data_IF_472122555850
#
_entry.id   IF_472122555850
#
_cell.length_a   1.000
_cell.length_b   1.000
_cell.length_c   1.000
_cell.angle_alpha   90.00
_cell.angle_beta   90.00
_cell.angle_gamma   90.00
#
_symmetry.space_group_name_H-M   'P 1'
#
loop_
_entity.id
_entity.type
_entity.pdbx_description
1 polymer ?
#
# COMPACT_ATOMS: atom_id res chain seq x y z
N UNK A 1 -23.39 -13.20 -10.81
CA UNK A 1 -22.14 -13.77 -10.77
C UNK A 1 -20.59 -13.14 -10.90
N UNK A 2 -20.20 -12.07 -10.04
CA UNK A 2 -19.26 -11.40 -10.32
C UNK A 2 -18.13 -12.02 -10.63
N UNK A 3 -17.56 -12.07 -11.93
CA UNK A 3 -16.57 -12.12 -12.72
C UNK A 3 -15.05 -12.02 -12.27
N UNK A 4 -14.73 -12.51 -10.83
CA UNK A 4 -13.67 -12.34 -10.15
C UNK A 4 -12.66 -12.62 -10.90
N UNK A 5 -12.08 -11.81 -11.21
CA UNK A 5 -10.59 -11.71 -12.10
C UNK A 5 -10.06 -12.22 -11.38
N UNK A 6 -9.47 -13.40 -12.03
CA UNK A 6 -8.28 -14.28 -11.33
C UNK A 6 -7.07 -13.80 -11.27
N UNK A 7 -6.11 -13.12 -9.84
CA UNK A 7 -5.26 -11.89 -9.66
C UNK A 7 -3.98 -12.79 -10.12
N UNK A 8 -3.94 -13.77 -10.61
CA UNK A 8 -2.77 -14.49 -10.94
C UNK A 8 -2.61 -14.22 -12.50
N UNK A 9 -3.45 -13.77 -13.28
CA UNK A 9 -3.06 -13.00 -14.74
C UNK A 9 -1.96 -11.74 -14.52
N UNK A 10 -1.96 -11.28 -13.37
CA UNK A 10 -0.72 -10.06 -13.32
C UNK A 10 -0.06 -10.62 -13.04
N UNK A 11 0.62 -12.01 -12.71
CA UNK A 11 2.12 -12.62 -12.52
C UNK A 11 2.83 -12.45 -13.90
N UNK A 12 3.97 -11.64 -14.08
CA UNK A 12 4.82 -12.12 -15.20
C UNK A 12 5.76 -13.17 -15.34
N UNK A 13 5.35 -13.82 -14.63
CA UNK A 13 6.38 -15.07 -14.19
C UNK A 13 8.17 -14.53 -13.73
N UNK A 14 8.61 -16.40 -13.65
CA UNK A 14 10.17 -16.03 -13.34
C UNK A 14 10.65 -15.91 -14.39
N UNK A 15 10.94 -16.02 -15.29
CA UNK A 15 11.75 -15.26 -16.45
C UNK A 15 11.41 -14.23 -16.61
N UNK A 16 10.74 -13.11 -16.96
CA UNK A 16 10.37 -11.73 -17.01
C UNK A 16 11.29 -11.33 -15.72
N UNK A 17 11.01 -11.74 -14.51
CA UNK A 17 11.57 -10.75 -13.54
C UNK A 17 13.13 -11.16 -13.36
N UNK A 18 13.56 -12.56 -13.76
CA UNK A 18 15.06 -12.94 -14.35
C UNK A 18 15.77 -11.62 -14.83
N UNK A 19 15.12 -11.52 -16.25
CA UNK A 19 15.74 -10.79 -17.09
C UNK A 19 15.44 -8.99 -16.87
N UNK A 20 14.43 -8.61 -15.97
CA UNK A 20 14.15 -7.72 -15.53
C UNK A 20 15.06 -7.61 -14.28
N UNK A 21 14.91 -8.22 -13.26
CA UNK A 21 16.00 -7.59 -12.05
C UNK A 21 17.93 -8.05 -12.75
N UNK A 22 17.61 -8.47 -13.35
CA UNK A 22 20.12 -8.56 -14.64
C UNK A 22 20.16 -6.88 -14.74
N UNK A 23 18.62 -6.94 -15.69
CA UNK A 23 18.52 -5.40 -16.84
C UNK A 23 18.49 -3.91 -16.24
N UNK A 24 17.72 -4.36 -15.22
CA UNK A 24 16.95 -2.60 -15.04
C UNK A 24 16.66 -2.31 -13.70
N UNK A 25 16.41 -3.24 -12.92
CA UNK A 25 16.18 -2.96 -11.42
C UNK A 25 17.41 -2.42 -10.73
N UNK A 26 17.10 -1.58 -10.09
CA UNK A 26 18.15 -0.22 -9.21
C UNK A 26 19.20 0.16 -10.18
N UNK A 27 19.10 0.11 -11.45
CA UNK A 27 20.16 0.33 -12.37
C UNK A 27 19.69 1.52 -13.46
N UNK A 28 18.49 1.08 -13.82
CA UNK A 28 18.58 1.89 -15.26
C UNK A 28 16.58 2.06 -15.48
N UNK A 29 15.99 3.03 -16.64
CA UNK A 29 14.65 2.87 -16.31
C UNK A 29 14.24 2.30 -17.85
N UNK A 30 13.28 1.90 -17.94
CA UNK A 30 12.50 1.12 -19.07
C UNK A 30 11.53 1.18 -19.14
N UNK A 31 10.89 0.78 -20.13
CA UNK A 31 8.93 0.66 -20.52
C UNK A 31 8.82 -0.22 -20.44
N UNK A 32 7.99 -1.13 -19.72
CA UNK A 32 7.24 -2.36 -20.06
C UNK A 32 5.99 -2.36 -20.41
N UNK A 33 5.66 -2.85 -22.05
CA UNK A 33 5.06 -2.71 -22.97
C UNK A 33 3.71 -3.96 -22.30
N UNK A 34 2.50 -3.11 -22.16
CA UNK A 34 1.29 -3.78 -22.12
C UNK A 34 1.62 -5.00 -21.41
N UNK A 35 2.39 -5.53 -20.97
CA UNK A 35 2.73 -6.70 -20.48
C UNK A 35 1.56 -7.31 -19.92
N UNK A 36 0.02 -7.35 -20.13
CA UNK A 36 -0.34 -7.99 -19.20
C UNK A 36 -2.05 -7.42 -20.09
N UNK A 37 -3.05 -8.94 -20.25
CA UNK A 37 -3.67 -8.83 -21.42
C UNK A 37 -4.92 -8.29 -20.90
N UNK A 38 -5.12 -7.54 -20.09
CA UNK A 38 -5.95 -6.42 -19.50
C UNK A 38 -5.24 -5.71 -18.43
N UNK A 39 -5.93 -4.35 -18.50
CA UNK A 39 -4.89 -3.11 -17.53
C UNK A 39 -5.16 -3.67 -15.72
N UNK A 40 -4.22 -3.50 -15.45
CA UNK A 40 -3.94 -3.81 -14.13
C UNK A 40 -5.44 -3.13 -13.16
N UNK A 41 -5.91 -2.00 -13.61
CA UNK A 41 -7.08 -1.34 -13.59
C UNK A 41 -7.64 -0.46 -14.09
N UNK A 42 -9.23 -0.52 -14.69
CA UNK A 42 -9.59 0.66 -15.56
C UNK A 42 -9.91 1.93 -15.48
N UNK A 43 -10.29 2.76 -16.18
CA UNK A 43 -10.25 4.18 -16.15
C UNK A 43 -11.46 4.23 -15.22
N UNK A 44 -12.49 3.40 -15.40
CA UNK A 44 -13.87 3.40 -14.71
C UNK A 44 -13.41 2.82 -13.43
N UNK A 45 -12.70 2.14 -13.14
CA UNK A 45 -12.22 2.35 -11.46
C UNK A 45 -11.45 2.79 -10.89
N UNK A 46 -10.98 3.23 -11.42
CA UNK A 46 -9.52 4.63 -11.00
C UNK A 46 -10.79 6.30 -10.69
N UNK A 47 -12.00 6.27 -11.56
CA UNK A 47 -12.79 7.22 -11.63
C UNK A 47 -13.34 7.16 -10.34
N UNK A 48 -13.82 5.72 -10.39
CA UNK A 48 -15.11 5.79 -9.24
C UNK A 48 -14.00 5.99 -7.59
N UNK A 49 -13.05 5.32 -7.83
CA UNK A 49 -12.13 5.81 -6.77
C UNK A 49 -11.53 6.84 -6.07
N UNK A 50 -11.52 7.71 -7.48
CA UNK A 50 -11.30 8.82 -7.10
C UNK A 50 -12.80 9.59 -6.37
N UNK A 51 -13.59 9.44 -6.43
CA UNK A 51 -14.74 9.91 -5.96
C UNK A 51 -14.67 9.30 -4.48
N UNK A 52 -14.21 8.35 -4.67
CA UNK A 52 -14.16 7.74 -2.98
C UNK A 52 -13.44 8.40 -2.57
N UNK A 53 -12.50 8.63 -2.54
CA UNK A 53 -11.31 9.51 -2.14
C UNK A 53 -11.63 10.89 -1.73
N UNK A 54 -12.67 11.56 -2.76
CA UNK A 54 -12.77 13.11 -2.46
C UNK A 54 -14.30 13.16 -0.80
N UNK A 55 -14.64 12.18 -1.22
CA UNK A 55 -15.33 11.75 0.01
C UNK A 55 -14.86 11.54 1.19
N UNK A 56 -13.54 11.54 2.09
CA UNK A 56 -12.46 11.55 2.77
C UNK A 56 -11.67 13.16 3.21
N UNK A 57 -11.65 13.84 2.40
CA UNK A 57 -10.56 15.36 1.83
C UNK A 57 -11.60 16.35 2.76
N UNK A 58 -13.10 15.77 3.20
CA UNK A 58 -14.25 16.40 4.05
C UNK A 58 -13.84 16.41 5.41
N UNK A 59 -12.79 15.08 5.92
CA UNK A 59 -12.58 14.49 7.23
C UNK A 59 -11.06 14.75 8.03
N UNK A 60 -10.22 15.71 7.50
CA UNK A 60 -9.27 16.30 7.61
C UNK A 60 -7.80 15.51 7.22
N UNK A 61 -8.14 14.49 6.43
CA UNK A 61 -6.85 13.32 6.25
C UNK A 61 -6.78 13.99 4.73
N UNK A 62 -5.08 14.47 4.86
CA UNK A 62 -4.64 15.55 3.31
C UNK A 62 -4.40 14.86 2.51
N UNK A 63 -4.92 13.23 1.74
CA UNK A 63 -3.79 13.02 0.81
C UNK A 63 -4.47 12.70 -0.22
N UNK A 64 -5.01 13.67 -0.19
CA UNK A 64 -5.98 14.24 -1.70
C UNK A 64 -5.19 15.84 -2.30
N UNK A 65 -4.75 16.03 -2.72
CA UNK A 65 -4.42 17.28 -3.60
C UNK A 65 -4.54 17.71 -4.90
N UNK A 66 -5.42 18.76 -5.34
CA UNK A 66 -5.81 19.39 -7.00
C UNK A 66 -4.85 20.56 -6.62
N UNK A 67 -4.64 20.63 -8.12
CA UNK A 67 -3.86 21.93 -8.38
C UNK A 67 -4.28 22.33 -9.68
N UNK A 68 -4.22 23.99 -9.71
CA UNK A 68 -4.67 24.65 -11.01
C UNK A 68 -4.04 25.51 -11.82
N UNK A 69 -3.28 24.92 -13.03
CA UNK A 69 -1.71 26.14 -13.53
C UNK A 69 -0.80 25.83 -12.41
N UNK A 70 -0.39 24.78 -12.07
CA UNK A 70 0.24 24.29 -10.98
C UNK A 70 0.34 24.46 -9.37
N UNK A 71 -0.90 25.68 -9.43
CA UNK A 71 -0.85 25.86 -7.83
C UNK A 71 -1.84 25.32 -7.18
N UNK A 72 -1.65 24.57 -6.02
CA UNK A 72 -2.35 23.90 -5.38
C UNK A 72 -3.67 24.88 -4.76
N UNK A 73 -5.36 24.26 -5.17
CA UNK A 73 -6.39 24.71 -4.25
C UNK A 73 -6.43 24.65 -3.31
N UNK A 74 -6.85 25.45 -2.41
CA UNK A 74 -7.12 25.72 -0.84
C UNK A 74 -8.76 25.65 -1.22
N UNK A 75 -9.16 26.52 -0.29
CA UNK A 75 -10.27 26.43 0.17
C UNK A 75 -11.61 26.05 -0.67
N UNK A 76 -11.77 26.56 -2.13
CA UNK A 76 -12.48 25.97 -2.66
C UNK A 76 -12.16 24.71 -3.46
N UNK A 77 -11.62 23.60 -3.16
CA UNK A 77 -10.88 22.38 -3.75
C UNK A 77 -12.10 21.61 -3.80
N UNK A 78 -13.45 22.12 -3.19
CA UNK A 78 -14.63 20.90 -3.44
C UNK A 78 -15.26 20.77 -4.67
N UNK A 79 -15.52 22.13 -5.15
CA UNK A 79 -15.25 23.01 -6.45
C UNK A 79 -14.99 22.02 -8.02
N UNK A 80 -14.02 21.71 -7.46
CA UNK A 80 -12.86 21.24 -8.57
C UNK A 80 -12.82 19.56 -8.45
N UNK A 81 -13.22 18.77 -7.59
CA UNK A 81 -13.01 17.69 -6.83
C UNK A 81 -13.75 16.67 -8.09
N UNK A 82 -13.56 15.71 -8.17
CA UNK A 82 -14.30 14.66 -9.11
C UNK A 82 -15.52 14.32 -7.99
N UNK A 83 -17.07 13.94 -9.10
CA UNK A 83 -18.35 14.38 -9.09
C UNK A 83 -19.02 13.06 -9.50
N UNK A 84 -19.94 11.94 -9.44
CA UNK A 84 -20.39 10.77 -10.18
C UNK A 84 -21.11 11.63 -11.22
N UNK A 85 -21.67 13.04 -11.31
CA UNK A 85 -21.92 13.60 -12.69
C UNK A 85 -21.10 13.53 -13.31
N UNK A 86 -20.03 13.51 -13.53
CA UNK A 86 -19.00 13.68 -14.57
C UNK A 86 -18.46 12.93 -15.41
N UNK A 87 -19.21 11.33 -14.52
CA UNK A 87 -19.51 9.79 -15.35
C UNK A 87 -17.66 9.45 -15.40
N UNK A 88 -16.67 10.28 -16.12
CA UNK A 88 -15.50 9.57 -15.92
C UNK A 88 -14.64 11.14 -16.07
N UNK A 89 -13.16 10.61 -15.89
CA UNK A 89 -11.52 11.47 -16.05
C UNK A 89 -12.33 12.38 -17.11
N UNK A 90 -12.73 11.98 -18.36
CA UNK A 90 -12.80 12.50 -19.70
C UNK A 90 -14.08 14.21 -19.72
N UNK A 91 -15.20 13.82 -18.47
CA UNK A 91 -15.89 14.39 -18.06
C UNK A 91 -15.20 15.52 -16.80
N UNK A 92 -15.07 14.83 -16.26
CA UNK A 92 -14.10 15.93 -15.42
C UNK A 92 -13.20 17.31 -15.96
N UNK A 93 -12.59 16.29 -16.92
CA UNK A 93 -11.71 17.13 -17.57
C UNK A 93 -12.63 18.42 -18.26
N UNK A 94 -13.46 17.74 -19.32
CA UNK A 94 -14.40 18.83 -19.89
C UNK A 94 -15.00 19.65 -18.77
N UNK A 95 -15.84 19.59 -17.35
CA UNK A 95 -16.25 20.38 -16.78
C UNK A 95 -15.01 21.22 -15.87
N UNK A 96 -14.06 21.18 -15.70
CA UNK A 96 -13.03 22.25 -15.64
C UNK A 96 -12.32 23.00 -16.53
N UNK A 97 -12.42 22.62 -17.56
CA UNK A 97 -11.99 23.59 -19.04
C UNK A 97 -12.96 24.17 -19.46
N UNK A 98 -14.35 23.66 -18.94
CA UNK A 98 -15.32 25.15 -19.48
C UNK A 98 -15.69 25.96 -18.08
N UNK A 99 -15.04 25.54 -17.40
CA UNK A 99 -15.46 26.88 -15.69
C UNK A 99 -13.94 27.58 -15.87
N UNK A 100 -12.66 27.11 -16.73
CA UNK A 100 -11.19 27.90 -16.81
C UNK A 100 -10.79 26.93 -17.55
N UNK A 101 -11.45 27.95 -19.26
CA UNK A 101 -10.79 27.69 -20.60
C UNK A 101 -9.25 28.05 -20.42
N UNK A 102 -8.55 26.96 -20.92
CA UNK A 102 -6.87 27.19 -21.12
C UNK A 102 -6.05 26.79 -20.29
N UNK A 103 -6.65 26.49 -18.62
CA UNK A 103 -6.02 25.81 -17.37
C UNK A 103 -6.03 24.25 -17.37
N UNK A 104 -4.42 24.14 -16.63
CA UNK A 104 -4.20 22.68 -16.53
C UNK A 104 -4.52 22.90 -15.02
N UNK A 105 -5.19 20.92 -14.89
CA UNK A 105 -4.96 21.01 -13.31
C UNK A 105 -4.26 19.43 -13.28
N UNK A 106 -3.88 18.90 -11.99
CA UNK A 106 -3.80 17.92 -11.43
C UNK A 106 -4.60 17.17 -10.43
N UNK A 107 -5.12 16.05 -10.15
CA UNK A 107 -5.27 15.36 -8.78
C UNK A 107 -3.97 14.09 -8.41
N UNK A 108 -3.66 14.27 -7.02
CA UNK A 108 -3.34 13.58 -6.52
C UNK A 108 -3.63 12.89 -5.39
N UNK A 109 -3.92 11.77 -5.28
CA UNK A 109 -3.69 10.89 -4.29
C UNK A 109 -3.01 9.95 -4.00
N UNK A 110 -2.79 10.09 -2.46
CA UNK A 110 -1.42 9.02 -2.13
C UNK A 110 -2.28 8.21 -1.59
N UNK A 111 -1.42 6.80 -0.92
CA UNK A 111 -2.08 5.64 -0.85
C UNK A 111 -3.30 5.40 -1.44
N UNK A 112 -3.32 5.67 -2.68
CA UNK A 112 -4.89 5.39 -3.95
C UNK A 112 -5.45 4.12 -3.47
N UNK A 113 -4.23 3.06 -3.29
CA UNK A 113 -4.82 1.40 -3.20
C UNK A 113 -5.87 0.96 -2.33
N UNK A 114 -6.06 1.95 -1.19
CA UNK A 114 -7.25 1.68 -0.42
C UNK A 114 -8.34 2.15 -1.04
N UNK A 115 -8.41 3.41 -1.64
CA UNK A 115 -9.47 3.27 -2.64
C UNK A 115 -9.98 2.86 -3.74
N UNK A 116 -9.49 1.97 -5.06
CA UNK A 116 -9.12 1.02 -5.38
C UNK A 116 -9.05 -0.69 -4.89
N UNK A 117 -9.33 -0.34 -3.39
CA UNK A 117 -9.87 -1.56 -3.21
C UNK A 117 -8.77 -2.83 -2.92
N UNK A 118 -9.66 -4.17 -2.37
CA UNK A 118 -9.08 -5.20 -1.94
C UNK A 118 -8.34 -5.91 -3.28
N UNK A 119 -9.57 -6.08 -4.69
CA UNK A 119 -8.90 -6.83 -5.37
C UNK A 119 -8.07 -6.75 -6.66
N UNK A 120 -7.90 -4.84 -6.24
CA UNK A 120 -6.68 -4.26 -7.05
C UNK A 120 -5.70 -4.74 -5.99
N UNK A 121 -5.56 -4.64 -4.51
CA UNK A 121 -4.32 -4.78 -3.78
C UNK A 121 -4.19 -6.14 -4.20
N UNK A 122 -4.86 -7.07 -4.25
CA UNK A 122 -4.19 -8.57 -4.79
C UNK A 122 -3.98 -9.03 -6.45
N UNK A 123 -4.43 -7.83 -7.23
CA UNK A 123 -3.62 -7.76 -8.71
C UNK A 123 -2.48 -7.40 -8.25
N UNK A 124 -2.04 -5.87 -7.94
CA UNK A 124 -0.88 -5.81 -7.51
C UNK A 124 0.46 -6.35 -6.79
N UNK A 125 -0.28 -7.17 -5.86
CA UNK A 125 0.53 -8.12 -4.85
C UNK A 125 0.89 -9.37 -5.85
N UNK A 126 0.27 -10.04 -6.48
CA UNK A 126 0.65 -11.13 -7.60
C UNK A 126 1.76 -10.35 -8.61
N UNK A 127 1.33 -9.33 -9.23
CA UNK A 127 2.50 -8.61 -9.97
C UNK A 127 3.72 -8.42 -9.23
N UNK A 128 4.06 -8.07 -8.02
CA UNK A 128 4.78 -8.04 -7.29
C UNK A 128 5.71 -9.29 -7.16
N UNK A 129 4.93 -10.60 -6.90
CA UNK A 129 5.56 -11.85 -6.52
C UNK A 129 6.94 -12.10 -6.75
N UNK A 130 6.98 -12.59 -7.89
CA UNK A 130 7.92 -12.63 -8.88
C UNK A 130 9.04 -11.86 -8.77
N UNK A 131 9.25 -10.55 -8.95
CA UNK A 131 10.00 -9.34 -8.22
C UNK A 131 10.80 -9.54 -6.86
N UNK A 132 9.63 -9.59 -5.53
CA UNK A 132 9.85 -9.76 -4.51
C UNK A 132 10.80 -11.68 -3.65
N UNK A 133 10.20 -12.72 -4.77
CA UNK A 133 11.07 -13.39 -4.84
C UNK A 133 12.17 -13.33 -4.92
N UNK A 134 13.01 -12.53 -5.79
CA UNK A 134 14.63 -12.23 -6.20
C UNK A 134 15.29 -11.17 -5.30
N UNK A 135 14.48 -10.32 -4.80
CA UNK A 135 15.12 -9.04 -4.37
C UNK A 135 14.62 -8.50 -3.02
N UNK A 136 13.79 -9.27 -2.39
CA UNK A 136 12.94 -9.20 -1.16
C UNK A 136 12.19 -8.00 -1.12
N UNK A 137 11.45 -8.04 -0.04
CA UNK A 137 10.69 -6.89 -0.13
C UNK A 137 11.51 -5.49 0.37
N UNK A 138 10.53 -4.15 0.19
CA UNK A 138 11.59 -3.19 0.40
C UNK A 138 11.29 -3.16 1.76
N UNK A 139 12.17 -2.46 2.16
CA UNK A 139 12.76 -2.62 4.11
C UNK A 139 11.99 -1.46 5.05
N UNK A 140 11.12 -0.10 4.00
CA UNK A 140 10.21 1.03 4.72
C UNK A 140 8.77 0.10 4.08
N UNK A 141 8.58 0.68 2.95
CA UNK A 141 7.30 0.46 2.34
C UNK A 141 7.00 0.53 1.00
N UNK A 142 5.51 -0.22 0.52
CA UNK A 142 4.99 -0.12 -0.72
C UNK A 142 3.93 0.60 -0.57
N UNK A 143 3.67 1.72 -1.74
CA UNK A 143 2.64 2.58 -1.69
C UNK A 143 2.30 2.81 -2.99
N UNK A 144 0.98 3.29 -3.64
CA UNK A 144 0.35 3.37 -5.10
C UNK A 144 -0.39 4.73 -4.61
N UNK A 145 0.38 5.44 -5.25
CA UNK A 145 -0.18 7.08 -5.43
C UNK A 145 -0.71 6.93 -6.93
N UNK A 146 -2.39 7.79 -6.92
CA UNK A 146 -2.56 8.56 -8.18
C UNK A 146 -2.35 9.43 -8.69
N UNK A 147 -1.99 10.33 -9.96
CA UNK A 147 -1.64 11.25 -11.04
C UNK A 147 -2.68 11.03 -12.12
N UNK A 148 -3.73 11.91 -12.00
CA UNK A 148 -4.98 12.55 -13.01
C UNK A 148 -4.81 13.61 -13.46
N UNK A 149 -5.27 14.01 -14.12
CA UNK A 149 -5.60 15.37 -15.03
C UNK A 149 -5.48 15.58 -16.62
N UNK A 150 -5.05 17.36 -16.83
CA UNK A 150 -4.74 17.08 -17.90
C UNK A 150 -3.93 18.48 -17.40
N UNK A 151 -2.35 18.23 -18.29
CA UNK A 151 -1.38 18.44 -17.48
C UNK A 151 -0.04 18.35 -18.77
N UNK A 152 0.77 19.36 -18.90
CA UNK A 152 1.72 18.99 -19.67
C UNK A 152 2.92 18.65 -18.57
N UNK A 153 2.84 19.40 -17.39
CA UNK A 153 4.06 18.50 -16.17
C UNK A 153 3.26 18.66 -15.44
N UNK A 154 3.55 17.55 -14.63
CA UNK A 154 3.66 17.22 -12.98
C UNK A 154 4.06 19.16 -12.36
N UNK A 155 3.43 19.18 -11.12
CA UNK A 155 4.00 20.30 -10.47
C UNK A 155 5.66 20.02 -9.87
N UNK A 156 5.95 18.83 -9.24
CA UNK A 156 6.51 18.34 -8.42
C UNK A 156 8.40 19.26 -9.48
N UNK A 157 7.91 19.59 -10.55
CA UNK A 157 9.77 19.70 -10.89
C UNK A 157 10.26 18.57 -11.21
N UNK A 158 11.47 19.12 -11.17
CA UNK A 158 12.58 18.18 -11.54
C UNK A 158 12.96 17.51 -10.23
N UNK A 159 12.72 16.31 -9.75
CA UNK A 159 12.79 15.73 -8.30
C UNK A 159 13.65 14.42 -8.17
N UNK A 160 13.89 13.28 -7.09
CA UNK A 160 14.39 11.97 -7.59
C UNK A 160 13.15 11.48 -5.89
N UNK A 161 12.75 10.59 -5.93
CA UNK A 161 12.43 9.72 -5.21
C UNK A 161 13.17 8.97 -4.34
N UNK A 162 12.56 8.79 -3.03
CA UNK A 162 13.51 7.59 -2.22
C UNK A 162 13.19 6.25 -2.88
N UNK A 163 12.19 5.89 -3.84
CA UNK A 163 11.22 4.82 -4.00
C UNK A 163 11.72 4.70 -5.61
N UNK A 164 12.23 3.18 -6.10
CA UNK A 164 12.13 2.27 -6.93
C UNK A 164 10.44 2.13 -7.49
N UNK A 165 10.30 3.00 -8.83
CA UNK A 165 8.50 3.27 -9.61
C UNK A 165 8.50 2.53 -10.16
N UNK A 166 7.18 1.93 -9.78
CA UNK A 166 6.55 1.21 -11.44
C UNK A 166 5.15 2.48 -11.58
N UNK A 167 5.15 3.06 -12.93
CA UNK A 167 4.32 3.43 -13.04
C UNK A 167 3.16 3.43 -14.14
N UNK A 168 1.75 2.51 -13.70
CA UNK A 168 1.42 1.89 -14.78
C UNK A 168 0.23 2.84 -15.68
N UNK A 169 0.44 3.19 -16.75
CA UNK A 169 -0.44 3.90 -17.51
C UNK A 169 -1.74 3.95 -17.35
N UNK A 170 -3.12 4.32 -16.83
CA UNK A 170 -4.29 3.92 -16.35
C UNK A 170 -4.86 4.31 -18.12
N UNK A 171 -4.98 5.59 -18.62
CA UNK A 171 -5.45 6.55 -19.44
C UNK A 171 -4.56 7.00 -20.11
N UNK A 172 -4.74 7.82 -21.19
CA UNK A 172 -3.78 8.65 -22.09
C UNK A 172 -2.78 8.64 -22.27
N UNK A 173 -1.94 9.08 -22.43
CA UNK A 173 -0.15 9.08 -22.81
C UNK A 173 0.73 9.66 -21.66
N UNK A 174 1.36 9.16 -21.11
CA UNK A 174 2.40 8.98 -19.87
C UNK A 174 3.49 9.83 -20.42
N UNK A 175 4.67 10.21 -19.83
CA UNK A 175 5.81 10.80 -20.39
C UNK A 175 6.21 10.67 -18.87
N UNK A 176 7.81 10.68 -18.54
CA UNK A 176 8.59 10.67 -17.75
C UNK A 176 9.96 10.62 -18.44
N UNK A 177 10.71 11.75 -17.86
CA UNK A 177 11.61 12.41 -18.01
C UNK A 177 12.49 11.93 -17.02
N UNK A 178 13.56 11.36 -17.15
CA UNK A 178 14.97 10.20 -16.27
C UNK A 178 16.16 11.42 -16.56
N UNK A 179 16.98 11.31 -15.59
CA UNK A 179 18.59 11.67 -15.43
C UNK A 179 19.54 10.51 -14.54
N UNK A 180 20.55 10.10 -15.19
CA UNK A 180 20.79 9.79 -13.52
C UNK A 180 21.21 10.59 -12.71
N UNK A 181 21.41 9.93 -11.33
CA UNK A 181 22.13 10.88 -10.64
C UNK A 181 23.32 11.70 -10.53
N UNK A 182 23.96 11.76 -11.59
CA UNK A 182 25.11 12.86 -11.41
C UNK A 182 24.53 13.84 -12.33
N UNK A 183 23.27 13.85 -13.01
CA UNK A 183 22.82 15.28 -13.65
C UNK A 183 22.93 16.30 -13.11
N UNK A 184 22.56 16.44 -11.75
CA UNK A 184 22.23 17.40 -10.93
C UNK A 184 23.26 17.43 -9.89
N UNK A 185 23.53 18.46 -8.94
CA UNK A 185 24.08 18.51 -7.89
C UNK A 185 23.39 17.81 -6.58
N UNK A 186 23.96 17.28 -5.45
CA UNK A 186 23.19 16.78 -4.43
C UNK A 186 22.82 17.45 -3.43
N UNK A 187 21.98 17.25 -3.01
CA UNK A 187 21.07 18.33 -1.89
C UNK A 187 19.81 18.88 -2.27
N UNK A 188 19.47 18.97 -3.44
CA UNK A 188 18.59 19.52 -3.95
C UNK A 188 17.40 18.55 -4.32
N UNK A 189 16.19 18.31 -3.65
CA UNK A 189 15.51 17.65 -3.81
C UNK A 189 14.16 18.24 -4.51
N UNK A 190 14.22 19.74 -5.14
CA UNK A 190 13.44 20.44 -5.69
C UNK A 190 14.22 21.21 -6.81
N UNK A 191 14.62 20.93 -7.94
CA UNK A 191 14.71 21.97 -9.11
C UNK A 191 13.51 22.24 -9.64
N UNK A 192 13.54 23.93 -9.17
CA UNK A 192 12.96 25.32 -9.56
C UNK A 192 11.66 24.95 -9.92
N UNK A 193 10.44 25.82 -9.52
CA UNK A 193 9.69 25.85 -10.27
C UNK A 193 9.93 27.57 -10.71
N UNK A 194 11.06 28.05 -11.00
CA UNK A 194 11.69 29.48 -11.94
C UNK A 194 11.15 28.73 -13.13
N UNK A 195 11.14 29.53 -13.88
CA UNK A 195 10.42 30.04 -15.59
C UNK A 195 11.58 29.81 -16.36
N UNK A 196 12.65 29.12 -16.37
CA UNK A 196 13.78 28.00 -16.70
C UNK A 196 14.15 27.28 -17.62
N UNK A 197 14.39 27.24 -18.48
CA UNK A 197 14.24 26.39 -19.52
C UNK A 197 14.73 24.97 -19.01
N UNK A 198 14.28 24.05 -18.83
CA UNK A 198 14.78 22.64 -18.02
C UNK A 198 15.75 21.91 -19.56
N UNK A 199 16.77 21.65 -18.44
CA UNK A 199 17.76 21.16 -19.04
C UNK A 199 16.90 20.10 -19.74
N UNK A 200 16.95 19.41 -21.40
CA UNK A 200 16.97 18.25 -21.84
C UNK A 200 17.97 17.60 -22.42
N UNK A 201 19.43 18.01 -21.99
CA UNK A 201 20.85 17.72 -22.63
C UNK A 201 20.89 16.40 -21.20
N UNK A 202 20.72 14.83 -21.52
CA UNK A 202 21.49 13.97 -21.00
C UNK A 202 20.33 13.32 -20.02
N UNK A 203 18.90 13.55 -20.61
CA UNK A 203 17.84 12.84 -20.11
C UNK A 203 17.22 11.66 -21.20
N UNK A 204 16.94 10.91 -20.81
CA UNK A 204 15.79 9.50 -21.14
C UNK A 204 14.58 10.06 -21.34
N UNK A 205 14.03 9.67 -22.09
CA UNK A 205 11.95 10.38 -21.78
C UNK A 205 11.92 8.68 -22.22
N UNK A 206 11.06 8.27 -20.94
CA UNK A 206 10.11 6.80 -20.66
C UNK A 206 8.77 7.37 -21.43
N UNK A 207 8.14 7.21 -22.70
CA UNK A 207 7.26 7.06 -23.46
C UNK A 207 5.83 6.25 -23.27
N UNK A 208 4.33 6.01 -22.63
CA UNK A 208 4.00 5.17 -22.68
C UNK A 208 2.68 5.56 -22.71
N UNK A 209 1.65 4.67 -23.26
CA UNK A 209 0.02 4.59 -23.40
C UNK A 209 -0.23 3.64 -22.56
N UNK A 210 -2.02 3.78 -22.73
CA UNK A 210 -2.46 2.77 -21.66
C UNK A 210 -2.13 1.63 -21.60
N UNK A 211 -2.30 0.59 -20.40
CA UNK A 211 -1.73 -0.75 -20.44
C UNK A 211 0.07 -0.72 -20.04
N UNK A 212 0.60 0.24 -20.68
CA UNK A 212 2.11 0.43 -20.43
C UNK A 212 2.60 0.60 -18.89
N UNK A 213 3.76 0.03 -18.51
CA UNK A 213 4.69 0.21 -17.17
C UNK A 213 5.70 1.19 -17.46
N UNK A 214 5.57 2.17 -16.94
CA UNK A 214 7.20 2.76 -16.98
C UNK A 214 7.76 2.82 -15.77
N UNK A 215 9.58 2.34 -15.78
CA UNK A 215 10.06 2.22 -14.17
C UNK A 215 11.58 2.73 -14.50
N UNK A 216 11.15 3.11 -13.27
CA UNK A 216 12.78 4.26 -12.98
C UNK A 216 13.46 3.95 -11.60
N UNK A 217 14.35 4.03 -11.13
CA UNK A 217 14.88 3.66 -10.26
C UNK A 217 15.01 4.85 -9.41
N UNK A 218 15.32 4.52 -8.01
CA UNK A 218 15.33 5.62 -6.73
C UNK A 218 16.90 6.61 -7.36
N UNK A 219 17.55 6.01 -8.06
CA UNK A 219 18.97 6.56 -8.00
C UNK A 219 18.66 7.85 -9.38
N UNK A 220 17.62 7.60 -10.05
CA UNK A 220 17.32 8.74 -10.96
C UNK A 220 16.40 10.00 -10.51
N UNK A 221 16.33 11.05 -11.31
CA UNK A 221 16.17 12.14 -11.78
C UNK A 221 14.82 12.44 -12.51
N UNK A 222 13.49 12.67 -11.91
CA UNK A 222 12.91 12.17 -13.04
C UNK A 222 11.43 13.95 -13.01
N UNK A 223 10.87 13.95 -14.28
CA UNK A 223 10.09 14.74 -14.11
C UNK A 223 8.52 13.81 -14.91
N UNK A 224 7.27 14.04 -14.10
CA UNK A 224 6.20 14.10 -15.44
C UNK A 224 5.91 14.46 -15.96
N UNK A 225 5.67 14.37 -17.40
CA UNK A 225 5.15 15.33 -18.42
C UNK A 225 4.00 14.10 -19.16
N UNK A 226 3.36 15.30 -19.93
CA UNK A 226 2.22 14.42 -20.83
C UNK A 226 2.41 15.23 -22.34
N UNK A 227 1.54 14.99 -23.14
CA UNK A 227 1.23 15.37 -24.50
C UNK A 227 0.51 16.00 -25.10
N UNK A 228 -0.07 16.56 -23.72
CA UNK A 228 -1.78 16.99 -23.45
C UNK A 228 -2.72 16.32 -23.63
N UNK A 229 -4.04 16.88 -23.12
CA UNK A 229 -5.10 16.29 -22.99
C UNK A 229 -5.19 15.18 -21.39
N UNK A 230 -6.22 14.42 -21.38
CA UNK A 230 -6.31 13.75 -19.90
C UNK A 230 -5.61 12.70 -20.03
N UNK A 231 -4.39 12.39 -19.01
CA UNK A 231 -4.22 11.39 -18.26
C UNK A 231 -4.18 10.87 -17.17
N UNK A 232 -4.33 9.54 -17.15
CA UNK A 232 -4.24 8.75 -15.57
C UNK A 232 -3.11 7.90 -15.43
N UNK A 233 -2.43 7.78 -14.31
CA UNK A 233 -1.23 6.62 -13.70
C UNK A 233 -1.58 6.50 -12.52
N UNK A 234 -0.76 5.19 -12.06
CA UNK A 234 -0.99 4.87 -10.86
C UNK A 234 0.68 4.46 -10.67
N UNK A 235 1.47 5.28 -9.65
CA UNK A 235 2.68 5.45 -9.52
C UNK A 235 3.19 4.21 -8.06
N UNK A 236 3.07 3.35 -8.32
CA UNK A 236 3.70 2.14 -7.37
C UNK A 236 5.41 2.70 -7.07
N UNK A 237 5.57 3.28 -5.69
CA UNK A 237 6.70 3.36 -4.88
C UNK A 237 6.72 2.16 -4.01
N UNK A 238 8.30 1.77 -4.73
CA UNK A 238 9.11 0.42 -3.53
C UNK A 238 10.08 1.17 -2.82
N UNK A 239 10.14 1.48 -1.52
CA UNK A 239 11.05 2.32 -0.56
C UNK A 239 11.67 1.38 0.46
N UNK A 240 13.30 1.68 -0.51
CA UNK A 240 13.95 -0.04 0.02
C UNK A 240 14.48 0.33 1.28
N UNK A 241 14.34 1.88 1.71
CA UNK A 241 15.14 2.55 2.85
C UNK A 241 14.37 2.77 4.15
N UNK A 242 14.68 2.09 5.01
CA UNK A 242 14.46 1.80 6.43
C UNK A 242 15.48 1.53 6.94
N UNK A 243 15.74 1.89 8.59
CA UNK A 243 16.88 1.36 9.53
C UNK A 243 15.93 0.21 10.40
N UNK A 244 16.30 -0.61 10.75
CA UNK A 244 15.99 -1.54 12.12
C UNK A 244 15.48 -0.24 13.46
N UNK A 245 16.50 0.21 13.79
CA UNK A 245 16.46 1.23 14.57
C UNK A 245 15.69 2.19 14.39
N UNK A 246 15.32 2.67 13.46
CA UNK A 246 13.90 3.71 12.75
C UNK A 246 13.10 3.22 13.37
N UNK A 247 12.34 1.82 12.39
CA UNK A 247 11.26 0.80 13.12
C UNK A 247 11.42 0.90 14.47
N UNK A 248 12.35 0.65 15.03
CA UNK A 248 11.99 -0.01 16.62
C UNK A 248 12.04 1.19 17.27
N UNK A 249 12.46 2.47 16.96
CA UNK A 249 11.98 3.68 17.82
C UNK A 249 10.75 4.40 17.30
N UNK A 250 9.87 3.75 16.46
CA UNK A 250 8.86 4.35 16.01
C UNK A 250 7.82 3.36 16.94
N UNK A 251 7.66 1.92 16.72
CA UNK A 251 7.35 1.02 17.68
C UNK A 251 7.44 1.46 19.13
N UNK A 252 8.57 1.58 19.64
CA UNK A 252 8.68 1.68 21.02
C UNK A 252 7.56 3.06 21.45
N UNK A 253 7.85 4.59 20.60
CA UNK A 253 7.21 5.44 20.54
C UNK A 253 5.77 5.20 20.68
N UNK A 254 5.10 4.22 19.69
CA UNK A 254 3.54 4.14 19.29
C UNK A 254 3.13 3.00 20.63
N UNK A 255 4.01 1.78 20.68
CA UNK A 255 3.50 1.30 22.51
C UNK A 255 3.36 2.05 23.32
N UNK A 256 4.52 3.43 23.61
CA UNK A 256 4.49 4.07 25.21
C UNK A 256 3.29 5.01 24.98
N UNK A 257 2.87 5.49 23.86
CA UNK A 257 1.63 6.47 23.50
C UNK A 257 0.76 5.95 24.17
N UNK A 258 0.20 4.36 23.27
CA UNK A 258 -1.26 3.60 24.09
C UNK A 258 -1.06 2.95 25.41
N UNK A 259 0.29 2.79 25.89
CA UNK A 259 0.16 2.88 27.63
C UNK A 259 0.18 3.78 28.69
N UNK A 260 0.43 5.13 27.98
CA UNK A 260 -0.17 6.67 28.17
C UNK A 260 -1.54 6.96 28.26
N UNK A 261 -2.69 6.24 27.00
CA UNK A 261 -3.55 6.40 26.73
C UNK A 261 -3.59 8.15 25.63
N UNK A 262 -5.14 8.22 25.19
CA UNK A 262 -5.31 9.38 23.91
C UNK A 262 -5.12 10.45 24.81
N UNK A 263 -5.04 10.69 25.95
CA UNK A 263 -5.31 11.89 26.50
C UNK A 263 -3.65 12.41 26.24
N UNK A 264 -3.13 14.03 26.07
CA UNK A 264 -1.88 14.30 26.35
C UNK A 264 -1.75 14.58 28.27
N UNK A 265 -1.01 13.73 28.50
CA UNK A 265 -0.82 13.64 30.19
C UNK A 265 0.87 14.78 29.94
N UNK A 266 -0.06 16.15 30.36
CA UNK A 266 0.66 17.36 31.07
C UNK A 266 1.26 16.55 32.23
N UNK A 267 3.15 16.26 32.18
CA UNK A 267 3.18 15.42 33.61
C UNK A 267 4.09 16.67 34.13
N UNK A 268 4.42 17.23 35.07
CA UNK A 268 5.32 17.81 35.62
C UNK A 268 6.54 17.17 36.30
N UNK A 269 7.73 17.57 35.51
CA UNK A 269 9.07 16.75 35.68
C UNK A 269 9.82 17.27 37.36
N UNK A 270 9.81 16.02 37.99
CA UNK A 270 10.48 16.44 38.96
C UNK A 270 11.43 17.24 39.24
N UNK A 271 11.54 18.05 40.24
CA UNK A 271 12.36 19.09 40.69
C UNK A 271 14.02 18.78 41.34
N UNK A 272 13.47 17.08 41.82
CA UNK A 272 14.97 16.73 42.41
C UNK A 272 14.95 14.97 42.53
N UNK A 273 16.33 14.73 42.45
CA UNK A 273 16.53 13.39 41.75
C UNK A 273 15.69 12.51 43.35
N UNK A 274 15.32 12.91 44.47
CA UNK A 274 14.83 12.06 45.68
C UNK A 274 13.05 12.12 44.78
N UNK A 275 12.85 13.40 44.24
CA UNK A 275 11.13 12.99 43.91
C UNK A 275 11.27 12.08 43.17
N UNK A 276 12.31 12.32 41.58
CA UNK A 276 12.58 11.27 40.71
C UNK A 276 12.32 9.73 41.16
N UNK A 277 13.08 9.52 42.28
CA UNK A 277 13.39 8.20 43.04
C UNK A 277 11.89 7.58 43.60
N UNK A 278 11.08 8.80 44.17
CA UNK A 278 9.77 7.99 44.69
C UNK A 278 9.13 7.92 44.23
N UNK A 279 8.44 8.72 43.33
CA UNK A 279 7.61 8.39 42.12
C UNK A 279 7.91 9.07 40.60
N UNK A 280 8.61 7.89 40.05
CA UNK A 280 8.80 8.20 38.67
C UNK A 280 7.94 8.54 37.29
N UNK A 281 8.32 9.42 36.69
CA UNK A 281 7.26 9.97 36.21
C UNK A 281 6.68 8.81 35.20
N UNK A 282 5.30 9.00 34.69
CA UNK A 282 4.13 8.38 34.29
C UNK A 282 4.55 7.83 32.84
N UNK A 283 5.31 8.81 32.10
CA UNK A 283 5.49 8.85 30.99
C UNK A 283 7.17 7.56 31.24
N UNK A 284 7.80 7.61 31.65
CA UNK A 284 9.21 6.86 32.17
C UNK A 284 8.81 5.14 32.58
N UNK A 285 7.94 5.36 33.00
CA UNK A 285 6.93 3.86 33.30
C UNK A 285 5.88 3.19 32.17
N UNK A 286 5.68 4.41 31.08
CA UNK A 286 5.21 4.02 29.78
C UNK A 286 6.13 3.13 28.86
N UNK A 287 6.63 3.77 28.59
CA UNK A 287 8.71 3.67 28.15
C UNK A 287 9.12 1.77 28.64
N UNK A 288 9.38 2.12 29.81
CA UNK A 288 9.85 0.53 30.73
C UNK A 288 8.86 -0.44 30.01
N UNK A 289 7.29 -0.06 29.73
CA UNK A 289 6.36 -1.65 29.46
C UNK A 289 6.40 -1.75 28.61
N UNK A 290 6.47 -0.60 27.27
CA UNK A 290 6.47 -0.87 26.08
C UNK A 290 8.05 -1.14 25.49
N UNK A 291 8.94 -0.73 26.40
CA UNK A 291 10.68 -1.76 25.70
C UNK A 291 10.47 -3.15 26.02
N UNK A 292 9.63 -3.85 27.26
CA UNK A 292 9.54 -5.01 27.66
C UNK A 292 8.71 -5.70 26.25
N UNK A 293 7.97 -5.16 25.89
CA UNK A 293 7.15 -5.53 24.19
C UNK A 293 7.69 -5.45 23.02
N UNK A 294 9.04 -4.50 22.75
CA UNK A 294 9.50 -4.45 21.76
C UNK A 294 9.94 -5.39 20.51
N UNK A 295 10.25 -6.33 21.49
CA UNK A 295 10.73 -7.61 20.61
C UNK A 295 9.22 -8.62 19.75
N UNK A 296 8.03 -8.45 20.83
CA UNK A 296 6.97 -8.97 19.88
C UNK A 296 6.73 -7.94 19.09
N UNK A 297 6.65 -6.15 19.21
CA UNK A 297 6.38 -5.97 18.34
C UNK A 297 6.88 -5.43 17.17
N UNK A 298 8.22 -5.77 17.24
CA UNK A 298 8.88 -5.66 16.42
C UNK A 298 8.78 -6.90 15.46
N UNK A 299 8.28 -8.05 15.70
CA UNK A 299 8.16 -9.69 15.31
C UNK A 299 6.76 -9.29 14.40
N UNK A 300 5.83 -8.53 15.28
CA UNK A 300 4.46 -8.29 14.57
C UNK A 300 4.58 -7.59 13.18
N UNK A 301 4.76 -6.53 13.59
CA UNK A 301 5.58 -5.29 12.45
C UNK A 301 6.40 -6.07 11.52
N UNK A 302 7.30 -6.28 11.61
CA UNK A 302 7.88 -7.48 10.20
C UNK A 302 6.97 -8.87 9.56
N UNK A 303 5.80 -9.08 10.22
CA UNK A 303 5.06 -10.16 9.77
C UNK A 303 4.06 -9.70 9.27
N UNK A 304 3.84 -8.07 9.61
CA UNK A 304 2.45 -7.31 9.09
C UNK A 304 3.31 -6.97 7.53
N UNK A 305 4.03 -6.51 7.38
CA UNK A 305 5.21 -6.06 6.31
C UNK A 305 5.21 -7.18 5.24
N UNK A 306 5.26 -8.60 5.82
CA UNK A 306 5.69 -9.64 5.27
C UNK A 306 4.33 -10.42 4.32
N UNK A 307 3.55 -10.13 5.32
CA UNK A 307 1.85 -10.69 4.37
C UNK A 307 1.21 -9.61 3.87
N UNK A 308 1.38 -8.01 4.20
CA UNK A 308 0.85 -7.07 3.44
C UNK A 308 1.54 -6.71 2.11
N UNK A 309 2.96 -7.66 1.99
CA UNK A 309 3.78 -6.90 0.72
C UNK A 309 4.24 -6.14 0.58
N UNK A 310 4.84 -5.37 1.82
CA UNK A 310 5.31 -4.53 2.43
C UNK A 310 4.26 -2.96 2.10
N UNK A 311 2.85 -3.24 1.94
CA UNK A 311 2.14 -2.34 1.49
C UNK A 311 1.78 -1.77 3.13
N UNK A 312 2.09 -0.16 3.35
CA UNK A 312 2.06 0.37 4.66
C UNK A 312 0.38 0.05 5.02
N UNK A 313 -0.68 0.56 3.93
CA UNK A 313 -1.80 0.41 3.90
C UNK A 313 -2.77 -0.93 3.28
N UNK A 314 -3.21 -1.97 3.82
CA UNK A 314 -3.62 -2.60 3.05
C UNK A 314 -5.37 -2.89 3.20
N UNK A 315 -5.91 -2.34 1.87
CA UNK A 315 -7.33 -2.49 1.70
C UNK A 315 -8.51 -3.81 2.46
N UNK A 316 -9.24 -3.58 2.61
CA UNK A 316 -10.11 -4.90 3.26
C UNK A 316 -10.60 -5.19 2.66
N UNK A 317 -10.93 -6.68 2.57
CA UNK A 317 -12.45 -7.33 1.39
C UNK A 317 -13.68 -6.66 1.65
N UNK A 318 -14.47 -6.40 1.06
CA UNK A 318 -15.56 -5.79 1.40
C UNK A 318 -16.75 -7.17 1.66
N UNK A 319 -16.76 -8.14 1.93
CA UNK A 319 -17.45 -8.96 2.26
C UNK A 319 -16.79 -9.75 3.37
N UNK A 320 -17.73 -9.69 4.82
CA UNK A 320 -17.21 -10.58 6.09
C UNK A 320 -17.91 -11.35 6.66
N UNK A 321 -17.62 -12.65 6.26
CA UNK A 321 -18.21 -14.00 6.72
C UNK A 321 -18.74 -13.86 8.29
N UNK A 322 -19.53 -14.55 8.85
CA UNK A 322 -19.76 -15.00 10.15
C UNK A 322 -19.27 -16.32 10.33
N UNK A 323 -18.46 -16.22 11.33
CA UNK A 323 -18.35 -18.09 11.83
C UNK A 323 -19.19 -18.48 12.11
N UNK A 324 -19.68 -19.78 11.77
CA UNK A 324 -20.73 -21.18 12.21
C UNK A 324 -19.78 -22.00 12.42
N UNK A 325 -19.89 -22.95 12.94
CA UNK A 325 -19.62 -24.29 13.93
C UNK A 325 -19.64 -25.40 12.52
N UNK A 326 -20.88 -25.28 11.70
CA UNK A 326 -20.76 -26.16 10.54
C UNK A 326 -20.04 -25.99 9.57
N UNK A 327 -19.50 -24.64 9.20
CA UNK A 327 -18.93 -24.18 8.07
C UNK A 327 -17.23 -25.27 7.77
N UNK A 328 -17.01 -25.16 6.68
CA UNK A 328 -15.77 -25.61 6.39
C UNK A 328 -14.52 -24.17 5.78
N UNK A 329 -13.85 -23.85 6.33
CA UNK A 329 -13.05 -23.02 6.16
C UNK A 329 -11.27 -23.08 5.05
N UNK A 330 -11.37 -22.44 4.22
CA UNK A 330 -10.03 -22.42 3.03
C UNK A 330 -9.77 -21.47 3.07
N UNK A 331 -8.18 -21.42 3.30
CA UNK A 331 -7.17 -20.12 2.61
C UNK A 331 -7.02 -20.12 1.42
N UNK A 332 -7.12 -18.57 1.02
CA UNK A 332 -6.50 -18.43 -0.15
C UNK A 332 -4.94 -18.74 -0.75
N UNK A 333 -5.30 -20.02 -1.35
CA UNK A 333 -3.94 -20.97 -1.81
C UNK A 333 -2.94 -20.11 -2.33
N UNK A 334 -3.40 -18.40 -2.83
CA UNK A 334 -2.48 -17.65 -3.62
C UNK A 334 -1.11 -16.93 -2.56
N UNK A 335 -2.05 -16.40 -1.28
CA UNK A 335 -1.00 -15.70 0.00
C UNK A 335 -1.16 -16.83 1.02
N UNK A 336 -0.22 -16.73 1.81
CA UNK A 336 0.24 -17.68 2.94
C UNK A 336 -0.20 -17.41 3.78
N UNK A 337 -0.68 -17.93 5.28
CA UNK A 337 -0.96 -17.08 6.35
C UNK A 337 0.32 -17.91 7.09
N UNK A 338 0.87 -16.60 7.50
CA UNK A 338 2.43 -16.37 8.54
C UNK A 338 2.18 -16.62 9.86
N UNK A 339 2.77 -17.75 10.18
CA UNK A 339 2.68 -17.37 11.93
C UNK A 339 4.67 -18.04 12.29
N UNK A 340 4.37 -17.14 13.56
CA UNK A 340 5.45 -17.62 14.30
C UNK A 340 5.53 -17.46 15.97
N UNK A 341 5.87 -18.04 16.84
CA UNK A 341 6.17 -18.20 18.21
C UNK A 341 6.79 -17.21 18.91
N UNK A 342 6.76 -16.30 19.86
CA UNK A 342 7.80 -15.83 20.54
C UNK A 342 7.36 -15.68 22.23
N UNK A 343 7.99 -16.35 22.96
CA UNK A 343 8.12 -16.84 23.80
C UNK A 343 6.54 -17.88 24.38
N UNK A 344 5.46 -17.06 24.35
CA UNK A 344 4.72 -17.80 25.04
C UNK A 344 3.40 -17.61 24.13
N UNK A 345 3.67 -16.28 23.02
CA UNK A 345 2.80 -16.50 22.18
C UNK A 345 3.34 -16.43 20.60
N UNK A 346 1.95 -17.48 20.12
CA UNK A 346 1.75 -16.79 19.21
C UNK A 346 0.99 -16.46 18.08
N UNK A 347 1.88 -15.49 17.37
CA UNK A 347 1.83 -14.50 16.33
C UNK A 347 1.04 -14.87 15.04
N UNK A 348 -0.05 -14.77 14.49
CA UNK A 348 -0.27 -14.72 13.10
C UNK A 348 -0.79 -13.73 12.29
N UNK A 349 -0.09 -13.63 11.34
CA UNK A 349 0.22 -12.58 10.24
C UNK A 349 -0.85 -12.97 9.06
N UNK A 350 -1.55 -12.08 8.10
CA UNK A 350 -2.33 -12.43 7.25
C UNK A 350 -2.52 -11.04 6.92
N UNK A 351 -2.45 -10.98 5.29
CA UNK A 351 -2.33 -9.97 4.37
C UNK A 351 -2.62 -8.31 5.18
N UNK A 352 -1.18 -7.89 5.15
CA UNK A 352 -0.89 -6.48 5.90
C UNK A 352 -1.45 -6.51 7.55
N UNK A 353 -1.53 -7.87 8.54
CA UNK A 353 -2.32 -7.24 9.74
C UNK A 353 -1.95 -8.44 10.38
N UNK A 354 -2.05 -8.56 12.21
CA UNK A 354 -1.50 -9.62 12.69
C UNK A 354 -2.32 -9.88 13.95
N UNK A 355 -1.67 -10.71 14.34
CA UNK A 355 -2.80 -11.49 16.18
C UNK A 355 -1.81 -11.43 16.70
N UNK A 356 -2.00 -11.15 18.12
CA UNK A 356 -0.99 -12.05 19.18
C UNK A 356 -2.27 -13.08 20.17
N UNK A 357 -1.84 -14.64 19.98
CA UNK A 357 -2.93 -15.41 21.19
C UNK A 357 -2.09 -16.09 22.03
N UNK A 358 -2.72 -16.65 22.89
CA UNK A 358 -1.62 -17.87 23.40
C UNK A 358 -1.09 -19.12 22.40
N UNK A 359 -0.06 -19.40 22.71
CA UNK A 359 1.03 -20.75 21.85
C UNK A 359 0.39 -21.90 22.09
N UNK A 360 -0.68 -22.84 21.05
CA UNK A 360 -1.46 -24.11 21.18
C UNK A 360 -0.64 -24.85 20.31
N UNK A 361 -0.40 -26.33 20.60
CA UNK A 361 -0.49 -27.20 19.41
C UNK A 361 -1.53 -27.10 18.37
N UNK A 362 -2.58 -27.23 18.84
CA UNK A 362 -3.69 -27.04 17.77
C UNK A 362 -3.82 -25.68 17.01
N UNK A 363 -3.48 -24.73 17.40
CA UNK A 363 -3.49 -23.37 16.38
C UNK A 363 -2.66 -23.80 15.40
N UNK A 364 -1.39 -24.25 15.75
CA UNK A 364 -0.31 -24.66 15.04
C UNK A 364 -1.08 -25.52 13.51
N UNK A 365 -1.42 -26.13 14.06
CA UNK A 365 -1.84 -27.52 13.33
C UNK A 365 -3.03 -27.24 12.48
N UNK A 366 -3.88 -25.95 12.93
CA UNK A 366 -4.60 -25.70 12.07
C UNK A 366 -4.56 -24.61 10.96
N UNK A 367 -3.52 -23.65 11.27
CA UNK A 367 -2.71 -23.04 10.08
C UNK A 367 -2.14 -23.57 9.25
N UNK A 368 -1.10 -24.58 9.56
CA UNK A 368 -0.22 -25.67 8.74
C UNK A 368 -1.29 -26.32 8.03
N UNK A 369 -2.54 -26.73 8.14
CA UNK A 369 -3.17 -27.24 7.17
C UNK A 369 -3.68 -26.71 6.05
N UNK A 370 -4.59 -25.08 6.83
CA UNK A 370 -4.61 -24.06 5.81
C UNK A 370 -3.85 -23.23 5.28
N UNK A 371 -2.92 -24.00 5.12
CA UNK A 371 -1.57 -23.49 3.90
C UNK A 371 -1.33 -24.76 3.00
N UNK A 372 -1.59 -25.67 3.24
CA UNK A 372 -1.51 -26.96 2.49
C UNK A 372 -2.98 -27.01 1.85
N UNK A 373 -3.60 -26.12 1.91
CA UNK A 373 -5.20 -26.20 1.20
C UNK A 373 -5.93 -27.42 1.81
N UNK A 374 -5.59 -27.29 3.02
CA UNK A 374 -6.93 -28.85 3.76
C UNK A 374 -7.81 -27.52 4.42
N UNK A 375 -9.34 -27.82 4.31
CA UNK A 375 -9.97 -27.55 5.05
C UNK A 375 -10.39 -27.57 6.21
N UNK A 376 -10.50 -26.36 6.93
CA UNK A 376 -10.86 -26.86 8.59
C UNK A 376 -12.29 -26.25 9.14
N UNK A 377 -12.46 -27.14 9.96
CA UNK A 377 -14.27 -27.11 10.54
C UNK A 377 -13.54 -26.98 11.88
N UNK A 378 -14.65 -26.21 12.87
CA UNK A 378 -14.32 -25.93 14.50
C UNK A 378 -15.24 -26.95 15.12
N UNK A 379 -14.73 -27.86 15.35
CA UNK A 379 -15.56 -29.12 16.57
C UNK A 379 -16.46 -28.57 16.75
N UNK A 380 -17.60 -29.13 17.84
CA UNK A 380 -18.43 -28.50 18.67
C UNK A 380 -17.72 -29.29 20.28
N UNK A 381 -17.00 -29.92 20.23
CA UNK A 381 -16.34 -30.72 21.27
C UNK A 381 -15.60 -30.25 22.53
N UNK A 382 -15.55 -29.07 22.31
CA UNK A 382 -14.23 -28.40 23.43
C UNK A 382 -14.59 -26.67 23.09
N UNK A 383 -15.00 -26.13 24.17
CA UNK A 383 -15.68 -24.71 24.16
C UNK A 383 -14.46 -23.74 24.88
N UNK A 384 -13.80 -24.34 25.37
CA UNK A 384 -12.60 -23.57 25.88
C UNK A 384 -11.13 -23.65 25.03
N UNK A 385 -10.89 -24.74 24.98
CA UNK A 385 -9.85 -24.83 23.81
C UNK A 385 -10.23 -24.50 22.15
N UNK A 386 -11.55 -23.82 22.32
CA UNK A 386 -11.96 -23.72 20.65
C UNK A 386 -11.99 -21.76 20.73
N UNK A 387 -11.71 -21.12 22.00
CA UNK A 387 -12.04 -19.92 21.87
C UNK A 387 -10.54 -18.52 21.20
N UNK A 388 -9.40 -19.51 21.35
CA UNK A 388 -8.25 -19.09 20.72
C UNK A 388 -8.45 -19.28 19.08
N UNK A 389 -8.90 -20.77 18.89
CA UNK A 389 -9.24 -21.22 17.43
C UNK A 389 -10.49 -19.97 16.56
N UNK A 390 -11.38 -20.21 17.65
CA UNK A 390 -12.22 -18.94 16.66
C UNK A 390 -12.14 -17.41 16.51
N UNK A 391 -10.92 -17.10 17.99
CA UNK A 391 -10.34 -15.77 17.60
C UNK A 391 -9.60 -15.62 16.27
N UNK A 392 -8.51 -17.07 15.91
CA UNK A 392 -7.52 -16.77 14.92
C UNK A 392 -8.73 -17.01 13.55
N UNK A 393 -9.63 -17.43 13.65
CA UNK A 393 -10.65 -17.63 12.05
C UNK A 393 -11.22 -16.09 11.84
N UNK A 394 -11.77 -15.56 13.01
CA UNK A 394 -12.45 -14.67 12.76
C UNK A 394 -11.30 -13.41 12.24
N UNK A 395 -10.31 -13.06 12.73
CA UNK A 395 -8.75 -12.74 12.47
C UNK A 395 -8.83 -12.80 10.74
N UNK A 396 -8.51 -14.38 10.24
CA UNK A 396 -8.10 -14.90 9.39
C UNK A 396 -9.61 -14.30 8.35
N UNK A 397 -10.75 -14.09 8.46
CA UNK A 397 -11.80 -14.00 7.89
C UNK A 397 -11.92 -12.32 7.89
N UNK A 398 -11.66 -11.58 8.53
CA UNK A 398 -11.64 -10.56 8.57
C UNK A 398 -10.43 -9.52 7.87
N UNK A 399 -9.68 -10.41 7.60
CA UNK A 399 -8.46 -10.17 6.85
C UNK A 399 -8.30 -10.65 5.88
N UNK A 400 -9.78 -11.31 4.66
CA UNK A 400 -9.90 -11.88 3.51
C UNK A 400 -8.74 -13.31 3.53
N UNK A 401 -7.92 -13.59 4.33
CA UNK A 401 -7.19 -14.62 4.46
C UNK A 401 -7.42 -16.26 4.11
N UNK A 402 -9.02 -16.48 4.77
CA UNK A 402 -9.67 -17.48 4.65
C UNK A 402 -11.23 -17.25 4.17
N UNK A 403 -11.81 -17.70 3.74
CA UNK A 403 -13.40 -18.10 3.27
C UNK A 403 -14.43 -19.42 3.78
N UNK A 404 -15.41 -18.70 3.86
CA UNK A 404 -16.39 -20.49 4.07
C UNK A 404 -16.76 -20.70 2.70
N UNK A 405 -16.57 -21.74 3.05
CA UNK A 405 -16.99 -22.96 1.75
C UNK A 405 -18.22 -23.47 2.22
N UNK A 406 -19.25 -23.66 1.12
CA UNK A 406 -20.66 -23.85 1.30
C UNK A 406 -20.48 -25.50 1.18
N UNK A 407 -21.17 -26.41 1.90
CA UNK A 407 -20.92 -27.41 2.22
C UNK A 407 -21.19 -28.17 1.32
N UNK A 408 -21.95 -27.59 -0.43
CA UNK A 408 -21.99 -28.18 -1.21
C UNK A 408 -20.51 -28.86 -2.33
N UNK A 409 -19.96 -28.22 -2.03
CA UNK A 409 -18.59 -28.25 -2.71
C UNK A 409 -18.10 -29.88 -2.61
N UNK A 410 -17.82 -30.67 -1.73
CA UNK A 410 -17.28 -31.49 -1.07
C UNK A 410 -17.90 -32.55 -1.56
N UNK A 411 -19.22 -32.75 -2.18
CA UNK A 411 -19.69 -34.21 -2.59
C UNK A 411 -19.32 -34.70 -4.13
N UNK A 412 -18.36 -33.48 -5.13
CA UNK A 412 -18.27 -34.04 -6.57
C UNK A 412 -16.65 -34.48 -6.56
N UNK A 413 -15.92 -34.67 -5.57
CA UNK A 413 -14.85 -35.18 -6.00
C UNK A 413 -14.32 -36.58 -5.02
N UNK A 414 -15.16 -37.59 -5.19
CA UNK A 414 -15.16 -39.00 -4.88
C UNK A 414 -15.38 -39.88 -6.69
#
# INVERSE_FOLDING_TARGET
MSDRHDPTAYDLGPDFWRGFVRRFWGRRPTVIRQPFARAIASPAEVFAAMIAATDRVRTEDHDVALTIDGVRVGADVERWLPRKKDGSLEGLTARISADLPGSNFAVFVRAFQLELGWEFWRRVRCFLRGLYARVGLPADRAEIDLFSGSYPRSRSGIHRDSADVFCFVIEGHKRIRVWPRAAFPEGGYWYGFGGGRRPRAGSTCLDGESGDILYWPSSYWHVGESRGGTVSSLSLGLYPRDSLAGAAARLLADEAARELGADNVIESLPASVGQLKAAPPRALRAFERASRNLAVSLMRHRMEQISGCAFAHVPLPSARGRIRASSLYAADRVFPIFWRSVGRVAIIAANGRSIALPRSKTLRRMISALNRGTPVSLSRRTRAANAHLRKALRFLMFTGAVETRGARAASRGR
#
